data_IF_337373866617
#
_entry.id   IF_337373866617
#
_cell.length_a   1.000
_cell.length_b   1.000
_cell.length_c   1.000
_cell.angle_alpha   90.00
_cell.angle_beta   90.00
_cell.angle_gamma   90.00
#
_symmetry.space_group_name_H-M   'P 1'
#
loop_
_entity.id
_entity.type
_entity.pdbx_description
1 polymer ?
#
# COMPACT_ATOMS: atom_id res chain seq x y z
N UNK A 1 -36.47 -3.52 16.50
CA UNK A 1 -34.89 -2.98 16.41
C UNK A 1 -35.43 -1.78 17.69
N UNK A 2 -34.30 -2.15 18.70
CA UNK A 2 -34.66 -0.88 19.48
C UNK A 2 -33.77 0.45 19.07
N UNK A 3 -34.18 1.12 19.05
CA UNK A 3 -33.57 2.34 19.15
C UNK A 3 -32.52 2.73 20.09
N UNK A 4 -30.88 2.96 18.94
CA UNK A 4 -29.99 2.94 20.05
C UNK A 4 -30.36 4.01 20.78
N UNK A 5 -30.72 4.49 22.27
CA UNK A 5 -31.08 5.99 22.57
C UNK A 5 -29.58 6.13 22.82
N UNK A 6 -28.85 7.42 21.44
CA UNK A 6 -27.63 8.23 21.90
C UNK A 6 -27.71 9.02 23.07
N UNK A 7 -26.75 9.43 23.46
CA UNK A 7 -26.70 10.92 24.41
C UNK A 7 -26.24 11.95 23.59
N UNK A 8 -26.30 11.98 22.42
CA UNK A 8 -26.30 13.51 21.49
C UNK A 8 -27.65 12.98 20.08
N UNK A 9 -27.57 13.99 19.26
CA UNK A 9 -28.45 14.07 18.18
C UNK A 9 -27.87 13.81 17.27
N UNK A 10 -27.76 12.87 16.16
CA UNK A 10 -27.09 12.06 15.44
C UNK A 10 -27.39 13.11 14.12
N UNK A 11 -28.57 13.50 14.32
CA UNK A 11 -28.33 14.53 12.69
C UNK A 11 -28.45 15.97 13.12
N UNK A 12 -27.57 16.33 14.46
CA UNK A 12 -27.26 18.08 14.66
C UNK A 12 -25.71 17.64 14.42
N UNK A 13 -25.08 16.40 15.09
CA UNK A 13 -24.00 15.93 14.61
C UNK A 13 -23.29 15.82 13.35
N UNK A 14 -24.86 15.16 12.07
CA UNK A 14 -24.29 14.65 10.76
C UNK A 14 -24.08 16.08 10.35
N UNK A 15 -25.00 17.01 10.09
CA UNK A 15 -24.86 18.78 10.13
C UNK A 15 -23.54 19.27 10.55
N UNK A 16 -23.60 19.08 11.80
CA UNK A 16 -21.88 19.57 11.72
C UNK A 16 -20.81 19.10 11.42
N UNK A 17 -20.77 17.58 10.50
CA UNK A 17 -19.47 17.35 9.87
C UNK A 17 -19.53 17.55 8.23
N UNK A 18 -21.17 17.79 8.14
CA UNK A 18 -21.12 18.30 6.83
C UNK A 18 -20.71 20.17 6.56
N UNK A 19 -20.90 20.92 7.76
CA UNK A 19 -20.36 22.24 7.38
C UNK A 19 -19.25 22.09 7.83
N UNK A 20 -18.44 21.11 8.33
CA UNK A 20 -16.76 21.13 8.60
C UNK A 20 -16.49 20.34 7.54
N UNK A 21 -16.57 19.72 6.57
CA UNK A 21 -16.14 19.36 5.29
C UNK A 21 -16.66 20.85 3.89
N UNK A 22 -17.42 21.41 3.81
CA UNK A 22 -17.62 22.29 3.16
C UNK A 22 -16.59 23.07 3.55
N UNK A 23 -16.01 23.52 3.90
CA UNK A 23 -15.40 24.52 4.63
C UNK A 23 -13.93 24.34 4.57
N UNK A 24 -13.50 22.87 4.15
CA UNK A 24 -11.99 22.00 3.29
C UNK A 24 -12.55 22.05 1.82
N UNK A 25 -13.11 21.72 1.30
CA UNK A 25 -13.88 21.52 -0.13
C UNK A 25 -13.18 22.53 -1.26
N UNK A 26 -11.98 22.38 -1.63
CA UNK A 26 -11.89 23.02 -2.71
C UNK A 26 -12.93 23.25 -3.79
N UNK A 27 -13.02 24.56 -4.01
CA UNK A 27 -14.27 24.79 -5.02
C UNK A 27 -13.61 24.05 -6.65
N UNK A 28 -12.30 23.99 -6.79
CA UNK A 28 -11.54 23.36 -8.16
C UNK A 28 -11.98 22.16 -8.07
N UNK A 29 -12.34 21.33 -6.94
CA UNK A 29 -12.66 19.64 -6.55
C UNK A 29 -11.47 19.10 -7.24
N UNK A 30 -11.49 18.29 -8.10
CA UNK A 30 -10.55 17.32 -8.82
C UNK A 30 -9.59 17.76 -9.94
N UNK A 31 -9.60 19.23 -10.19
CA UNK A 31 -8.61 20.17 -11.10
C UNK A 31 -7.98 20.71 -10.31
N UNK A 32 -7.63 20.41 -8.88
CA UNK A 32 -6.27 20.50 -8.02
C UNK A 32 -5.07 19.58 -8.17
N UNK A 33 -6.12 18.72 -8.81
CA UNK A 33 -4.91 17.48 -8.82
C UNK A 33 -3.90 17.40 -10.07
N UNK A 34 -2.27 17.27 -10.47
CA UNK A 34 -2.05 17.90 -11.65
C UNK A 34 -1.80 16.39 -12.09
N UNK A 35 -2.20 16.13 -13.56
CA UNK A 35 -1.55 15.42 -14.20
C UNK A 35 0.16 15.05 -14.57
N UNK A 36 0.53 13.56 -14.17
CA UNK A 36 2.29 13.31 -14.27
C UNK A 36 2.41 13.57 -15.64
N UNK A 37 2.77 14.59 -16.47
CA UNK A 37 2.81 14.86 -17.46
C UNK A 37 3.88 15.96 -18.00
N UNK A 38 4.51 15.88 -19.02
CA UNK A 38 5.19 17.30 -19.38
C UNK A 38 6.01 17.47 -18.96
N UNK A 39 6.67 18.56 -18.05
CA UNK A 39 7.86 18.59 -16.95
C UNK A 39 8.06 17.74 -15.98
N UNK A 40 7.06 16.93 -16.08
CA UNK A 40 6.66 16.38 -14.45
C UNK A 40 6.74 14.75 -14.34
N UNK A 41 6.91 14.38 -16.08
CA UNK A 41 6.63 13.03 -16.62
C UNK A 41 7.80 12.28 -16.32
N UNK A 42 9.16 12.65 -15.56
CA UNK A 42 9.81 12.04 -14.97
C UNK A 42 9.37 11.41 -13.95
N UNK A 43 8.38 11.91 -12.87
CA UNK A 43 7.85 11.15 -11.91
C UNK A 43 6.83 10.16 -12.07
N UNK A 44 6.75 9.49 -13.56
CA UNK A 44 6.41 8.28 -14.12
C UNK A 44 7.54 7.27 -14.26
N UNK A 45 8.69 7.56 -13.96
CA UNK A 45 9.75 6.67 -14.29
C UNK A 45 10.43 6.08 -12.85
N UNK A 46 10.61 4.81 -12.75
CA UNK A 46 11.18 4.27 -11.50
C UNK A 46 12.94 4.61 -11.06
N UNK A 47 13.45 5.35 -10.71
CA UNK A 47 14.52 5.39 -10.52
C UNK A 47 15.35 4.62 -9.57
N UNK A 48 14.94 3.22 -9.19
CA UNK A 48 15.60 2.66 -8.59
C UNK A 48 16.01 1.12 -9.48
N UNK A 49 15.11 1.65 -10.49
CA UNK A 49 15.52 0.03 -11.26
C UNK A 49 16.86 0.29 -12.50
N UNK A 50 18.06 -0.27 -12.69
CA UNK A 50 19.29 0.06 -13.62
C UNK A 50 18.41 -0.05 -15.29
N UNK A 51 17.63 -0.69 -15.72
CA UNK A 51 17.12 -0.59 -16.56
C UNK A 51 15.62 -0.85 -16.52
N UNK A 52 14.84 -0.31 -17.73
CA UNK A 52 13.46 -0.52 -17.45
C UNK A 52 12.84 -2.13 -18.01
N UNK A 53 11.98 -2.72 -17.39
CA UNK A 53 11.93 -4.12 -17.93
C UNK A 53 11.47 -4.31 -19.41
N UNK A 54 12.20 -4.64 -19.90
CA UNK A 54 11.69 -5.37 -21.91
C UNK A 54 11.35 -6.41 -22.17
N UNK A 55 10.34 -7.04 -22.22
CA UNK A 55 9.44 -8.31 -22.55
C UNK A 55 8.35 -7.96 -23.33
N UNK A 56 7.65 -9.29 -24.07
CA UNK A 56 6.48 -8.81 -24.47
C UNK A 56 5.48 -8.89 -22.98
N UNK A 57 4.40 -8.28 -23.66
CA UNK A 57 2.87 -8.43 -23.13
C UNK A 57 2.81 -10.06 -22.26
N UNK A 58 2.43 -9.91 -21.52
CA UNK A 58 1.56 -11.09 -20.92
C UNK A 58 0.20 -11.04 -21.17
N UNK A 59 0.01 -12.34 -22.03
CA UNK A 59 -1.54 -12.45 -21.94
C UNK A 59 -2.14 -14.25 -21.50
N UNK A 60 -2.65 -13.86 -20.32
CA UNK A 60 -3.02 -14.94 -19.36
C UNK A 60 -4.05 -14.91 -18.83
N UNK A 61 -4.96 -16.10 -18.26
CA UNK A 61 -6.07 -16.23 -17.63
C UNK A 61 -5.57 -16.40 -16.15
N UNK A 62 -6.18 -15.87 -15.18
CA UNK A 62 -5.94 -16.45 -13.64
C UNK A 62 -7.18 -16.34 -13.22
N UNK A 63 -6.82 -17.17 -11.97
CA UNK A 63 -8.17 -17.38 -10.39
C UNK A 63 -8.62 -16.00 -10.38
N UNK A 64 -7.02 -14.83 -9.72
CA UNK A 64 -6.72 -13.94 -9.21
C UNK A 64 -5.48 -12.63 -9.39
N UNK A 65 -5.90 -11.83 -9.59
CA UNK A 65 -4.80 -10.59 -9.49
C UNK A 65 -4.92 -9.70 -8.67
N UNK A 66 -3.95 -9.25 -8.51
CA UNK A 66 -3.63 -8.32 -7.18
C UNK A 66 -2.57 -7.06 -8.03
N UNK A 67 -3.82 -6.21 -7.71
CA UNK A 67 -2.96 -4.88 -8.53
C UNK A 67 -1.93 -4.24 -6.83
N UNK A 68 -0.80 -4.10 -6.88
CA UNK A 68 0.47 -3.46 -6.03
C UNK A 68 0.89 -4.40 -5.25
N UNK A 69 1.91 -4.28 -5.30
CA UNK A 69 3.34 -4.97 -4.38
C UNK A 69 3.35 -4.46 -3.07
N UNK A 70 2.80 -3.35 -2.31
CA UNK A 70 3.22 -2.87 -0.79
C UNK A 70 2.08 -3.61 -0.04
N UNK A 71 2.24 -3.89 1.35
CA UNK A 71 1.82 -4.04 2.53
C UNK A 71 0.20 -4.88 1.60
N UNK A 72 -0.48 -4.23 1.71
CA UNK A 72 -2.15 -4.55 1.15
C UNK A 72 -1.94 -5.88 -0.04
N UNK A 73 -1.06 -5.74 -0.67
CA UNK A 73 -1.15 -6.44 -2.19
C UNK A 73 -0.76 -8.02 -1.25
N UNK A 74 0.75 -7.46 -0.77
CA UNK A 74 1.50 -8.67 -0.01
C UNK A 74 1.02 -9.45 0.75
N UNK A 75 0.23 -9.10 1.67
CA UNK A 75 -0.80 -9.65 2.39
C UNK A 75 -2.08 -9.90 1.79
N UNK A 76 -2.99 -9.73 0.84
CA UNK A 76 -3.81 -10.54 0.44
C UNK A 76 -2.79 -11.80 -0.71
N UNK A 77 -1.80 -11.77 -1.13
CA UNK A 77 -1.09 -12.96 -1.74
C UNK A 77 -0.85 -14.04 -0.53
N UNK A 78 -0.21 -13.33 0.22
CA UNK A 78 -0.06 -14.49 1.56
C UNK A 78 -0.84 -14.92 1.96
N UNK A 79 -2.24 -14.50 2.02
CA UNK A 79 -3.55 -15.19 2.07
C UNK A 79 -3.88 -16.25 1.38
N UNK A 80 -3.82 -15.89 0.03
CA UNK A 80 -3.96 -17.03 -0.98
C UNK A 80 -3.19 -17.64 -0.64
N UNK A 81 -2.03 -18.17 -0.69
CA UNK A 81 -1.05 -19.16 -0.24
C UNK A 81 -1.60 -19.72 0.72
N UNK A 82 -2.17 -19.50 1.80
CA UNK A 82 -2.08 -19.97 2.98
C UNK A 82 -3.70 -20.52 2.90
N UNK A 83 -4.26 -20.13 2.17
CA UNK A 83 -5.32 -20.98 1.30
C UNK A 83 -5.36 -22.02 0.50
N UNK A 84 -4.54 -22.39 0.09
CA UNK A 84 -4.03 -23.29 -1.03
C UNK A 84 -4.29 -22.61 -2.81
N UNK A 85 -4.30 -21.30 -2.84
CA UNK A 85 -4.59 -20.56 -3.98
C UNK A 85 -3.28 -20.45 -4.28
N UNK A 86 -3.65 -20.99 -5.46
CA UNK A 86 -1.65 -20.26 -5.59
C UNK A 86 -1.58 -19.53 -7.53
N UNK A 87 -3.03 -19.90 -8.21
CA UNK A 87 -3.57 -19.17 -9.33
C UNK A 87 -3.89 -17.80 -9.33
N UNK A 88 -2.71 -17.09 -8.85
CA UNK A 88 -2.63 -15.56 -8.88
C UNK A 88 -1.70 -14.69 -9.25
N UNK A 89 -1.30 -13.47 -10.17
CA UNK A 89 -0.92 -12.75 -9.81
C UNK A 89 -0.41 -11.35 -9.57
N UNK A 90 0.81 -10.98 -9.32
CA UNK A 90 0.32 -9.94 -8.32
C UNK A 90 1.27 -8.69 -9.27
N UNK A 91 0.14 -7.83 -9.72
CA UNK A 91 0.99 -6.66 -11.00
C UNK A 91 1.72 -5.58 -9.62
N UNK A 92 2.77 -4.91 -9.97
CA UNK A 92 3.48 -3.74 -9.30
C UNK A 92 3.89 -2.96 -10.65
N UNK A 93 4.13 -1.65 -10.18
CA UNK A 93 4.53 -0.46 -11.15
C UNK A 93 6.28 -0.55 -10.91
N UNK A 94 6.29 -0.89 -9.53
CA UNK A 94 8.29 -0.76 -9.20
C UNK A 94 8.37 -1.85 -9.66
N UNK A 95 9.85 -1.58 -9.61
CA UNK A 95 10.95 -2.61 -9.79
C UNK A 95 10.89 -3.74 -9.03
N UNK A 96 9.77 -4.00 -7.72
CA UNK A 96 10.25 -4.49 -6.53
C UNK A 96 9.22 -4.44 -5.34
N UNK A 97 8.67 -5.42 -4.97
CA UNK A 97 7.51 -5.42 -3.36
C UNK A 97 7.97 -4.13 -2.77
N UNK A 98 7.40 -3.30 -2.17
CA UNK A 98 7.22 -2.75 -1.09
C UNK A 98 6.75 -1.37 -0.75
N UNK A 99 5.46 -1.35 -2.00
CA UNK A 99 4.82 -0.01 -1.99
C UNK A 99 5.00 1.14 -2.05
N UNK A 100 4.72 1.68 -0.34
CA UNK A 100 4.95 3.38 0.14
C UNK A 100 6.76 3.47 0.33
N UNK A 101 7.39 1.87 0.81
CA UNK A 101 8.54 2.09 1.49
C UNK A 101 9.34 1.44 0.06
N UNK A 102 9.10 1.15 -0.87
CA UNK A 102 9.94 0.93 -2.48
C UNK A 102 10.41 2.31 -3.26
N UNK A 103 8.90 3.43 -2.65
CA UNK A 103 8.83 4.56 -3.38
C UNK A 103 9.58 5.72 -2.53
N UNK A 104 9.27 5.51 -1.61
CA UNK A 104 9.79 6.71 -0.66
C UNK A 104 11.43 6.27 0.36
N UNK A 105 12.27 6.55 -0.51
CA UNK A 105 13.59 6.64 0.03
C UNK A 105 14.45 7.53 0.63
N UNK A 106 13.85 8.90 0.64
CA UNK A 106 14.49 9.79 1.12
C UNK A 106 14.64 10.04 2.73
N UNK A 107 16.03 10.71 3.27
CA UNK A 107 16.65 10.37 4.43
C UNK A 107 15.90 11.12 5.54
N UNK A 108 15.84 9.83 6.05
CA UNK A 108 14.67 10.51 7.15
C UNK A 108 13.40 9.81 7.58
N UNK A 109 13.07 8.76 6.16
CA UNK A 109 11.65 8.44 6.10
C UNK A 109 11.63 7.01 6.98
N UNK A 110 10.61 7.43 7.87
CA UNK A 110 10.31 6.12 8.97
C UNK A 110 8.92 6.50 9.09
N UNK A 111 8.28 5.30 9.45
CA UNK A 111 7.23 4.75 10.37
C UNK A 111 6.62 6.18 11.14
N UNK A 112 5.27 6.60 10.60
CA UNK A 112 5.08 7.28 12.20
C UNK A 112 4.04 6.51 13.69
N UNK A 113 3.50 5.40 12.79
CA UNK A 113 3.21 4.32 13.84
C UNK A 113 4.04 3.10 14.34
N UNK A 114 3.65 2.95 15.24
CA UNK A 114 4.68 1.98 15.95
C UNK A 114 4.65 0.35 15.11
N UNK A 115 5.89 0.23 14.72
CA UNK A 115 6.17 -0.61 14.50
C UNK A 115 5.51 -2.44 13.95
N UNK A 116 5.32 -2.25 15.49
CA UNK A 116 4.85 -3.83 15.67
C UNK A 116 3.09 -3.78 15.72
N UNK A 117 2.56 -2.76 15.27
CA UNK A 117 1.25 -2.50 15.05
C UNK A 117 1.06 -2.37 13.25
N UNK A 118 2.35 -2.06 12.78
CA UNK A 118 1.90 -1.84 11.57
C UNK A 118 2.35 -2.71 10.69
N UNK A 119 3.40 -3.33 10.72
CA UNK A 119 4.08 -4.76 10.03
C UNK A 119 2.97 -5.67 9.78
N UNK A 120 2.60 -5.88 9.33
CA UNK A 120 1.61 -7.25 8.92
C UNK A 120 2.36 -8.60 9.04
N UNK A 121 1.76 -9.57 9.44
CA UNK A 121 2.64 -10.78 9.81
C UNK A 121 3.87 -10.80 10.53
N UNK A 122 3.79 -10.36 12.04
CA UNK A 122 5.09 -10.52 12.02
C UNK A 122 5.49 -11.94 12.93
N UNK A 123 4.05 -12.36 13.82
CA UNK A 123 4.24 -14.02 14.12
C UNK A 123 4.53 -15.01 12.76
N UNK A 124 3.84 -14.52 12.23
CA UNK A 124 4.77 -15.23 10.77
C UNK A 124 5.84 -15.44 10.07
N UNK A 125 6.22 -14.42 10.19
CA UNK A 125 7.48 -14.35 9.59
C UNK A 125 8.89 -14.52 11.14
N UNK A 126 8.53 -14.04 12.05
CA UNK A 126 9.50 -14.52 12.93
C UNK A 126 10.33 -12.93 12.92
N UNK A 127 9.81 -11.81 11.99
CA UNK A 127 10.52 -10.95 12.27
C UNK A 127 10.26 -9.78 13.27
N UNK A 128 11.48 -9.20 14.14
CA UNK A 128 11.34 -8.15 15.32
C UNK A 128 11.86 -6.84 15.08
N UNK A 129 10.93 -6.17 14.62
CA UNK A 129 11.83 -4.42 14.42
C UNK A 129 12.69 -3.87 15.74
N UNK A 130 13.91 -3.64 14.96
CA UNK A 130 14.69 -2.49 16.24
C UNK A 130 14.46 -1.45 16.58
N UNK A 131 13.44 -1.05 15.99
CA UNK A 131 12.88 0.19 16.86
C UNK A 131 11.13 0.62 16.96
N UNK A 132 10.98 1.31 17.57
CA UNK A 132 9.27 1.49 17.71
C UNK A 132 8.70 2.17 16.73
N UNK A 133 9.40 3.15 15.91
CA UNK A 133 9.25 3.46 14.02
C UNK A 133 10.29 3.40 13.88
N UNK A 134 10.44 2.45 13.16
CA UNK A 134 10.97 1.77 12.06
C UNK A 134 11.72 2.59 10.96
N UNK A 135 12.73 2.49 10.62
CA UNK A 135 13.44 3.69 9.11
C UNK A 135 12.35 2.72 7.63
N UNK A 136 12.56 3.70 7.35
CA UNK A 136 12.12 2.99 5.32
C UNK A 136 12.98 2.17 4.97
N UNK A 137 14.55 2.18 4.88
CA UNK A 137 15.25 0.76 5.01
C UNK A 137 15.12 -0.65 5.43
N UNK A 138 14.92 -0.47 6.71
CA UNK A 138 14.03 -1.80 7.49
C UNK A 138 13.01 -2.30 7.18
N UNK A 139 12.06 -1.68 7.21
CA UNK A 139 10.62 -1.50 6.58
C UNK A 139 10.66 -2.19 5.15
N UNK A 140 11.45 -1.53 3.98
CA UNK A 140 11.73 -2.13 2.65
C UNK A 140 12.09 -3.36 3.01
N UNK A 141 13.09 -3.57 3.83
CA UNK A 141 13.83 -4.99 4.04
C UNK A 141 12.97 -6.13 4.37
N UNK A 142 11.55 -5.74 5.58
CA UNK A 142 10.88 -6.47 5.86
C UNK A 142 9.70 -6.78 5.06
N UNK A 143 9.56 -5.85 3.89
CA UNK A 143 8.80 -6.15 2.80
C UNK A 143 9.25 -7.41 1.98
N UNK A 144 10.67 -7.55 1.90
CA UNK A 144 11.83 -8.99 1.31
C UNK A 144 11.37 -9.87 1.39
N UNK A 145 11.43 -9.75 3.27
CA UNK A 145 11.40 -10.83 4.43
C UNK A 145 10.05 -11.38 4.05
N UNK A 146 8.77 -10.66 3.80
CA UNK A 146 7.19 -10.90 3.30
C UNK A 146 7.67 -12.17 1.99
N UNK A 147 7.92 -11.10 1.12
CA UNK A 147 7.65 -11.40 -0.11
C UNK A 147 8.67 -12.96 -0.52
N UNK A 148 10.02 -12.98 -0.37
CA UNK A 148 10.15 -14.29 0.23
C UNK A 148 9.95 -15.72 0.90
N UNK A 149 9.08 -15.26 1.86
CA UNK A 149 8.54 -16.48 2.97
C UNK A 149 7.65 -16.99 2.01
N UNK A 150 6.36 -15.97 1.33
CA UNK A 150 5.55 -16.29 0.42
C UNK A 150 5.79 -16.87 -0.98
N UNK A 151 7.04 -16.80 -1.37
CA UNK A 151 7.32 -17.00 -2.65
C UNK A 151 6.81 -16.18 -3.59
N UNK A 152 6.49 -14.72 -3.03
CA UNK A 152 5.86 -13.70 -3.99
C UNK A 152 6.40 -13.79 -5.69
N UNK A 153 7.36 -13.37 -5.58
CA UNK A 153 8.41 -13.26 -6.92
C UNK A 153 8.10 -14.07 -8.03
N UNK A 154 7.47 -14.93 -7.90
CA UNK A 154 7.15 -16.23 -8.26
C UNK A 154 5.51 -16.18 -8.81
N UNK A 155 4.74 -15.40 -8.60
CA UNK A 155 3.79 -15.17 -8.88
C UNK A 155 2.80 -13.70 -9.80
#
# INVERSE_FOLDING_TARGET
MNATNFDFDPDALGRKYQEERDKRVRVDGNDQYQEVTGEFAYFVEDPYIANELQREAIDEEVEVVIIGGGFGGMLAAARLREAGIDDFRVIEKGGDFGGTWYWNRYPGASCDIESYVYFPLLENTGFVPKQKYTNAPETLEYCHVIAKKYALHES
#
